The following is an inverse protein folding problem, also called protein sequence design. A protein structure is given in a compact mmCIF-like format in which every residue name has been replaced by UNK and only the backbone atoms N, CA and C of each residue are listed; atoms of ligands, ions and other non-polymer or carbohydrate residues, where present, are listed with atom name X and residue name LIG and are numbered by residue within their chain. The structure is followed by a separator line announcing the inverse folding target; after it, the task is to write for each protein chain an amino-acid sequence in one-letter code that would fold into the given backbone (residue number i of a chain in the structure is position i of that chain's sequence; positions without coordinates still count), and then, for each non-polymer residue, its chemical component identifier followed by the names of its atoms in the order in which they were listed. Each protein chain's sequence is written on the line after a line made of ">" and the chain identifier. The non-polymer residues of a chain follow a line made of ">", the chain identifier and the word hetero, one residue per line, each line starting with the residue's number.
data_IF_081635192053
#
_entry.id   IF_081635192053
#
_cell.length_a   1.000
_cell.length_b   1.000
_cell.length_c   1.000
_cell.angle_alpha   90.00
_cell.angle_beta   90.00
_cell.angle_gamma   90.00
#
_symmetry.space_group_name_H-M   'P 1'
#
loop_
_entity.id
_entity.type
_entity.pdbx_description
1 polymer ?
#
# COMPACT_ATOMS: atom_id res chain seq x y z
N UNK A 1 4.03 -8.20 1.09
CA UNK A 1 2.63 -8.35 0.73
C UNK A 1 1.84 -7.64 1.21
N UNK A 2 1.81 -8.19 2.50
CA UNK A 2 0.68 -7.62 3.45
C UNK A 2 0.47 -6.06 3.48
N UNK A 3 2.18 -5.36 3.67
CA UNK A 3 2.32 -4.00 3.93
C UNK A 3 1.76 -2.93 2.78
N UNK A 4 2.00 -3.81 1.21
CA UNK A 4 2.06 -3.33 0.00
C UNK A 4 0.42 -3.25 0.06
N UNK A 5 -0.16 -4.16 0.14
CA UNK A 5 -1.71 -4.38 0.23
C UNK A 5 -2.24 -3.08 1.07
N UNK A 6 -2.34 -3.40 2.53
CA UNK A 6 -3.18 -2.11 3.28
C UNK A 6 -2.65 -0.67 2.65
N UNK A 7 -1.43 -0.41 2.03
CA UNK A 7 -1.30 0.36 1.23
C UNK A 7 -1.59 0.73 0.15
N UNK A 8 -2.55 0.40 -0.57
CA UNK A 8 -2.94 -0.05 -1.79
C UNK A 8 -4.49 0.08 -1.26
N UNK A 9 -5.09 -0.57 -0.42
CA UNK A 9 -6.31 -0.26 0.19
C UNK A 9 -6.61 1.27 0.59
N UNK A 10 -5.59 1.98 1.31
CA UNK A 10 -5.64 3.19 1.39
C UNK A 10 -5.37 4.10 0.33
N UNK A 11 -5.19 3.89 -0.73
CA UNK A 11 -4.38 4.68 -1.84
C UNK A 11 -5.51 5.03 -3.36
N UNK A 12 -5.63 3.06 -3.05
CA UNK A 12 -6.82 2.66 -4.51
C UNK A 12 -8.02 2.81 -4.63
N UNK A 13 -8.19 2.32 -2.76
CA UNK A 13 -9.59 2.30 -2.85
C UNK A 13 -10.11 3.59 -1.70
N UNK A 14 -9.40 4.59 -1.76
CA UNK A 14 -9.44 6.18 -1.06
C UNK A 14 -10.04 6.11 0.29
N UNK A 15 -9.58 4.79 1.12
CA UNK A 15 -10.13 5.28 2.45
C UNK A 15 -8.96 5.58 4.16
N UNK A 16 -9.84 5.87 4.31
CA UNK A 16 -8.98 6.52 5.82
C UNK A 16 -7.88 5.27 6.31
N UNK A 17 -6.48 5.93 6.68
CA UNK A 17 -5.62 5.07 7.52
C UNK A 17 -5.83 4.62 8.70
N UNK A 18 -6.69 5.47 9.50
CA UNK A 18 -7.19 4.84 10.85
C UNK A 18 -7.72 3.67 10.68
N UNK A 19 -9.11 3.67 10.22
CA UNK A 19 -9.93 2.46 9.43
C UNK A 19 -9.25 1.07 8.99
N UNK A 20 -8.58 1.20 8.31
CA UNK A 20 -7.67 0.77 7.64
C UNK A 20 -7.14 -0.70 8.64
N UNK A 21 -6.21 0.48 9.18
CA UNK A 21 -5.42 0.06 10.86
C UNK A 21 -6.22 -0.71 11.48
N UNK A 22 -7.46 -0.18 12.09
CA UNK A 22 -8.30 -0.67 12.78
C UNK A 22 -8.58 -2.15 12.41
N UNK A 23 -9.12 -2.12 11.00
CA UNK A 23 -9.63 -3.77 10.72
C UNK A 23 -8.42 -4.73 10.63
N UNK A 24 -7.15 -4.03 10.26
CA UNK A 24 -6.05 -4.93 9.93
C UNK A 24 -5.22 -5.50 11.15
N UNK A 25 -5.81 -4.82 12.42
CA UNK A 25 -4.91 -5.10 13.68
C UNK A 25 -3.44 -4.21 13.65
N UNK A 26 -3.84 -3.30 13.17
CA UNK A 26 -2.51 -2.66 12.45
C UNK A 26 -2.66 -0.90 13.17
N UNK A 27 -1.09 -0.53 13.90
CA UNK A 27 -0.69 0.51 14.40
C UNK A 27 -1.16 1.75 13.36
N UNK A 28 -2.22 2.77 13.39
CA UNK A 28 -2.10 3.57 12.32
C UNK A 28 -0.83 4.65 11.96
N UNK A 29 0.03 4.95 12.88
CA UNK A 29 1.41 5.34 12.75
C UNK A 29 2.05 4.99 11.75
N UNK A 30 2.09 3.52 11.77
CA UNK A 30 2.91 2.51 11.18
C UNK A 30 2.44 2.23 9.99
N UNK A 31 0.95 2.41 9.26
CA UNK A 31 0.24 2.70 7.89
C UNK A 31 0.48 3.79 7.43
N UNK A 32 0.34 5.20 8.22
CA UNK A 32 0.76 6.39 7.31
C UNK A 32 2.19 6.44 7.25
N UNK A 33 3.02 5.64 7.81
CA UNK A 33 4.52 6.65 7.49
C UNK A 33 4.86 5.08 6.23
N UNK A 34 4.29 4.51 6.00
CA UNK A 34 4.04 3.07 4.68
C UNK A 34 3.25 3.97 3.76
N UNK A 35 2.17 4.19 3.60
CA UNK A 35 1.37 5.15 2.65
C UNK A 35 2.37 6.58 2.26
N UNK A 36 3.13 7.12 2.95
CA UNK A 36 3.89 8.38 3.18
C UNK A 36 5.56 7.53 2.18
N UNK A 37 6.24 7.12 2.61
CA UNK A 37 7.17 6.23 1.55
C UNK A 37 6.55 5.89 0.64
N UNK A 38 5.46 5.25 0.28
CA UNK A 38 4.73 4.80 -1.09
C UNK A 38 4.75 6.19 -2.21
N UNK A 39 3.73 6.74 -1.14
CA UNK A 39 3.81 8.40 -2.10
C UNK A 39 4.76 8.88 -2.78
N UNK A 40 6.24 8.70 -1.69
CA UNK A 40 7.37 9.25 -1.95
C UNK A 40 8.48 8.36 -3.35
N UNK A 41 7.98 7.22 -2.91
CA UNK A 41 8.63 6.34 -4.11
C UNK A 41 8.12 6.61 -5.31
N UNK A 42 6.67 6.35 -4.94
CA UNK A 42 5.73 6.80 -6.53
C UNK A 42 5.89 7.93 -7.45
N UNK A 43 6.09 8.95 -6.41
CA UNK A 43 6.41 10.39 -7.11
C UNK A 43 7.77 10.33 -7.94
N UNK A 44 8.54 9.69 -7.42
CA UNK A 44 9.94 9.74 -8.00
C UNK A 44 10.47 8.45 -8.87
N UNK A 45 8.97 7.62 -9.51
CA UNK A 45 9.26 6.18 -9.49
C UNK A 45 8.50 5.95 -10.70
N UNK A 46 7.60 6.50 -11.34
CA UNK A 46 5.87 5.77 -11.76
C UNK A 46 6.07 4.29 -12.69
N UNK A 47 7.32 4.28 -13.07
CA UNK A 47 7.80 2.96 -13.84
C UNK A 47 7.57 1.78 -13.97
N UNK A 48 8.18 1.25 -12.41
CA UNK A 48 8.61 -0.13 -12.36
C UNK A 48 7.73 -1.01 -11.77
N UNK A 49 6.80 -0.80 -11.05
CA UNK A 49 6.35 -1.96 -9.89
C UNK A 49 4.72 -2.27 -9.93
N UNK A 50 4.01 -1.75 -11.25
CA UNK A 50 2.85 -2.18 -11.69
C UNK A 50 2.93 -3.65 -12.15
N UNK A 51 4.17 -4.13 -12.76
CA UNK A 51 3.71 -5.23 -13.68
C UNK A 51 4.60 -6.57 -13.03
N UNK A 52 5.28 -6.69 -12.26
CA UNK A 52 6.58 -7.66 -11.33
C UNK A 52 5.18 -8.00 -10.39
N UNK A 53 3.98 -7.52 -9.44
CA UNK A 53 2.87 -8.07 -8.39
C UNK A 53 1.74 -9.22 -9.57
N UNK A 54 1.88 -8.80 -10.35
CA UNK A 54 0.52 -9.75 -11.59
C UNK A 54 0.84 -11.14 -12.05
N UNK A 55 2.43 -11.11 -11.96
CA UNK A 55 3.07 -12.74 -12.69
C UNK A 55 2.96 -13.99 -11.84
N UNK A 56 2.28 -13.65 -10.77
CA UNK A 56 2.61 -15.18 -9.71
C UNK A 56 1.31 -15.57 -9.56
N UNK A 57 -0.08 -15.43 -10.11
CA UNK A 57 -1.01 -16.03 -9.96
C UNK A 57 -1.76 -16.71 -10.86
N UNK A 58 -0.89 -18.06 -11.07
CA UNK A 58 -1.61 -19.21 -11.92
C UNK A 58 -0.39 -19.68 -12.77
N UNK A 59 0.42 -21.00 -12.18
CA UNK A 59 0.46 -22.04 -12.25
C UNK A 59 1.10 -22.93 -10.97
#
# INVERSE_FOLDING_TARGET
>A
EFRAEAVREVIDRSRSVADVARELGLVPQTLTKWVAAHRRTSAGGEEKLTVQDRARIKE
#
